data_IF_060830984549
#
_entry.id   IF_060830984549
#
_cell.length_a   1.000
_cell.length_b   1.000
_cell.length_c   1.000
_cell.angle_alpha   90.00
_cell.angle_beta   90.00
_cell.angle_gamma   90.00
#
_symmetry.space_group_name_H-M   'P 1'
#
loop_
_entity.id
_entity.type
_entity.pdbx_description
1 polymer ?
#
# COMPACT_ATOMS: atom_id res chain seq x y z
N UNK A 1 -27.14 25.46 11.50
CA UNK A 1 -26.69 25.11 10.52
C UNK A 1 -25.75 25.47 9.50
N UNK A 2 -26.92 26.07 8.56
CA UNK A 2 -26.61 26.86 6.97
C UNK A 2 -24.95 27.61 7.04
N UNK A 3 -24.63 28.42 8.33
CA UNK A 3 -22.96 28.92 8.27
C UNK A 3 -21.86 28.24 8.16
N UNK A 4 -21.91 27.08 8.94
CA UNK A 4 -20.93 26.19 8.47
C UNK A 4 -20.68 25.28 7.11
N UNK A 5 -21.76 25.06 6.73
CA UNK A 5 -22.23 24.59 5.07
C UNK A 5 -21.14 25.21 4.04
N UNK A 6 -21.45 26.62 4.24
CA UNK A 6 -20.68 27.97 3.65
C UNK A 6 -19.57 27.82 3.67
N UNK A 7 -18.96 27.88 4.60
CA UNK A 7 -17.91 27.79 5.37
C UNK A 7 -16.61 26.90 4.97
N UNK A 8 -17.22 25.19 4.94
CA UNK A 8 -16.64 24.63 4.37
C UNK A 8 -16.81 24.34 2.80
N UNK A 9 -17.79 24.65 2.13
CA UNK A 9 -17.74 25.21 0.20
C UNK A 9 -16.99 26.24 -0.01
N UNK A 10 -16.98 27.07 0.35
CA UNK A 10 -15.97 28.24 0.00
C UNK A 10 -14.43 28.00 0.28
N UNK A 11 -13.81 27.12 1.36
CA UNK A 11 -12.56 26.67 2.08
C UNK A 11 -12.27 25.92 0.76
N UNK A 12 -13.20 24.68 0.47
CA UNK A 12 -12.76 23.86 -0.98
C UNK A 12 -12.72 24.13 -2.22
N UNK A 13 -13.73 25.78 -2.18
CA UNK A 13 -13.71 26.02 -3.70
C UNK A 13 -11.88 26.91 -3.83
N UNK A 14 -12.00 27.63 -2.90
CA UNK A 14 -10.30 28.49 -2.33
C UNK A 14 -9.26 27.28 -3.02
N UNK A 15 -8.96 26.20 -2.14
CA UNK A 15 -8.32 24.86 -2.50
C UNK A 15 -8.53 24.16 -4.30
N UNK A 16 -9.60 24.32 -4.66
CA UNK A 16 -9.92 24.27 -6.33
C UNK A 16 -8.98 25.22 -7.30
N UNK A 17 -9.41 26.34 -6.55
CA UNK A 17 -8.75 27.34 -7.55
C UNK A 17 -7.08 28.08 -7.35
N UNK A 18 -6.66 27.19 -6.02
CA UNK A 18 -5.48 27.35 -6.01
C UNK A 18 -4.86 26.16 -6.79
N UNK A 19 -5.12 24.89 -7.11
CA UNK A 19 -4.83 24.24 -7.96
C UNK A 19 -5.06 24.73 -9.47
N UNK A 20 -6.20 24.96 -9.76
CA UNK A 20 -6.34 25.25 -11.47
C UNK A 20 -5.39 26.11 -11.84
N UNK A 21 -5.23 27.50 -10.31
CA UNK A 21 -3.80 28.86 -11.20
C UNK A 21 -2.50 27.81 -10.75
N UNK A 22 -2.55 26.80 -10.15
CA UNK A 22 -0.67 26.38 -10.11
C UNK A 22 -0.72 25.71 -11.92
N UNK A 23 -1.15 24.69 -11.63
CA UNK A 23 -1.56 23.95 -13.42
C UNK A 23 -1.69 24.90 -14.71
N UNK A 24 -2.60 25.58 -14.58
CA UNK A 24 -2.54 26.50 -15.78
C UNK A 24 -1.43 27.61 -15.91
N UNK A 25 -0.70 27.62 -15.00
CA UNK A 25 0.38 28.56 -15.67
C UNK A 25 1.16 27.28 -16.10
N UNK A 26 1.44 26.45 -16.52
CA UNK A 26 2.14 25.52 -16.78
C UNK A 26 2.10 25.45 -18.38
N UNK A 27 2.75 25.91 -19.43
CA UNK A 27 2.04 26.56 -20.82
C UNK A 27 3.20 25.12 -21.33
N UNK A 28 4.43 24.48 -21.09
CA UNK A 28 5.50 23.65 -21.37
C UNK A 28 5.45 22.86 -20.41
N UNK A 29 5.41 20.99 -21.00
CA UNK A 29 5.31 20.10 -20.05
C UNK A 29 6.77 20.08 -20.08
N UNK A 30 6.80 19.42 -18.10
CA UNK A 30 7.99 18.69 -17.51
C UNK A 30 8.57 17.79 -18.41
N UNK A 31 9.91 17.30 -17.98
CA UNK A 31 10.79 16.32 -18.87
C UNK A 31 10.14 14.86 -19.03
N UNK A 32 9.29 14.66 -17.67
CA UNK A 32 8.61 13.30 -17.29
C UNK A 32 7.31 13.03 -18.53
N UNK A 33 6.64 14.00 -18.40
CA UNK A 33 5.59 14.31 -19.34
C UNK A 33 5.86 14.43 -20.62
N UNK A 34 6.58 15.03 -21.12
CA UNK A 34 7.53 15.16 -22.72
C UNK A 34 7.73 13.76 -23.16
N UNK A 35 8.47 12.91 -21.83
CA UNK A 35 8.89 11.21 -22.40
C UNK A 35 7.75 10.55 -22.45
N UNK A 36 6.35 10.92 -21.86
CA UNK A 36 5.44 10.30 -22.12
C UNK A 36 4.64 10.57 -23.44
N UNK A 37 4.77 11.97 -23.78
CA UNK A 37 4.22 12.26 -24.86
C UNK A 37 4.82 11.82 -26.12
N UNK A 38 6.31 11.49 -26.10
CA UNK A 38 6.67 11.05 -27.30
C UNK A 38 6.39 9.28 -27.27
N UNK A 39 5.42 9.04 -26.47
CA UNK A 39 5.59 7.82 -26.54
C UNK A 39 3.93 6.94 -26.79
N UNK A 40 3.49 6.98 -27.99
CA UNK A 40 2.12 6.68 -28.27
C UNK A 40 1.10 6.09 -27.46
N UNK A 41 1.68 4.94 -26.75
CA UNK A 41 1.01 3.95 -26.20
C UNK A 41 0.83 4.47 -24.44
N UNK A 42 1.91 5.15 -24.21
CA UNK A 42 1.97 5.90 -22.92
C UNK A 42 1.03 6.84 -22.53
N UNK A 43 1.38 7.91 -24.05
CA UNK A 43 0.48 9.00 -23.84
C UNK A 43 -0.95 8.93 -23.78
N UNK A 44 -1.47 6.96 -24.98
CA UNK A 44 -3.21 7.43 -24.61
C UNK A 44 -3.42 6.37 -23.62
N UNK A 45 -2.80 6.07 -22.67
CA UNK A 45 -3.30 5.45 -21.79
C UNK A 45 -3.26 6.56 -20.54
N UNK A 46 -2.36 7.42 -19.91
CA UNK A 46 -2.52 8.78 -19.54
C UNK A 46 -3.90 9.45 -20.50
N UNK A 47 -4.65 9.77 -21.47
CA UNK A 47 -5.49 10.50 -21.89
C UNK A 47 -6.54 9.81 -21.78
N UNK A 48 -7.03 8.12 -21.71
CA UNK A 48 -7.84 7.41 -21.32
C UNK A 48 -8.12 7.70 -20.20
N UNK A 49 -7.12 7.69 -18.93
CA UNK A 49 -7.23 7.75 -17.86
C UNK A 49 -7.71 8.84 -17.23
N UNK A 50 -7.56 10.13 -17.92
CA UNK A 50 -8.17 11.08 -17.34
C UNK A 50 -9.55 11.23 -17.95
N UNK A 51 -10.03 10.73 -19.00
CA UNK A 51 -11.21 10.41 -19.97
C UNK A 51 -12.32 9.49 -18.52
N UNK A 52 -11.84 8.25 -18.30
CA UNK A 52 -12.33 7.74 -17.16
C UNK A 52 -12.62 8.68 -16.29
N UNK A 53 -11.13 9.17 -15.27
CA UNK A 53 -11.32 9.45 -14.12
C UNK A 53 -12.92 11.13 -14.15
N UNK A 54 -12.79 11.97 -15.67
CA UNK A 54 -13.81 12.79 -15.61
C UNK A 54 -15.37 11.84 -15.52
N UNK A 55 -15.50 11.00 -16.72
CA UNK A 55 -16.52 10.09 -16.43
C UNK A 55 -17.01 9.47 -15.36
N UNK A 56 -16.02 8.92 -14.01
CA UNK A 56 -16.61 8.69 -12.92
C UNK A 56 -16.65 10.29 -12.34
N UNK A 57 -16.08 11.10 -11.89
CA UNK A 57 -16.62 12.38 -11.00
C UNK A 57 -18.12 12.78 -11.62
N UNK A 58 -18.26 12.94 -12.93
CA UNK A 58 -19.83 13.09 -13.55
C UNK A 58 -20.65 12.52 -12.78
N UNK A 59 -20.59 11.19 -12.71
CA UNK A 59 -21.69 10.63 -11.72
C UNK A 59 -21.56 10.28 -10.59
N UNK A 60 -20.60 11.29 -9.51
CA UNK A 60 -20.73 11.30 -8.77
C UNK A 60 -21.21 12.57 -7.76
N UNK A 61 -21.84 12.65 -6.60
CA UNK A 61 -22.66 14.23 -6.42
C UNK A 61 -21.56 15.06 -5.93
N UNK A 62 -22.21 15.96 -6.44
CA UNK A 62 -21.36 17.64 -6.66
C UNK A 62 -21.37 18.03 -4.56
N UNK A 63 -22.26 17.45 -4.10
CA UNK A 63 -22.24 18.57 -2.55
C UNK A 63 -20.97 17.82 -2.14
N UNK A 64 -20.38 18.72 -1.12
CA UNK A 64 -18.79 18.72 -0.81
C UNK A 64 -19.63 18.03 0.55
N UNK A 65 -20.65 17.64 1.20
CA UNK A 65 -21.12 16.76 2.55
C UNK A 65 -21.12 15.09 2.10
N UNK A 66 -21.30 15.20 0.83
CA UNK A 66 -21.53 13.52 0.46
C UNK A 66 -19.69 13.26 0.26
N UNK A 67 -19.07 14.23 0.08
CA UNK A 67 -17.33 13.46 0.27
C UNK A 67 -17.06 12.61 -1.24
N UNK A 68 -17.81 12.83 -2.01
CA UNK A 68 -17.74 11.78 -3.26
C UNK A 68 -16.41 12.58 -4.31
N UNK A 69 -16.26 13.79 -4.37
CA UNK A 69 -15.22 14.39 -5.25
C UNK A 69 -14.51 15.05 -4.26
N UNK A 70 -13.01 14.86 -4.62
CA UNK A 70 -12.11 15.51 -4.28
C UNK A 70 -11.93 17.17 -5.25
N UNK A 71 -10.66 17.69 -3.97
CA UNK A 71 -10.49 18.98 -4.47
C UNK A 71 -9.66 18.89 -6.17
N UNK A 72 -8.61 18.08 -6.22
CA UNK A 72 -8.33 17.52 -7.11
C UNK A 72 -8.98 17.14 -8.56
N UNK A 73 -10.29 16.62 -8.12
CA UNK A 73 -11.28 16.19 -8.89
C UNK A 73 -12.36 17.14 -10.12
N UNK A 74 -12.20 18.33 -9.05
CA UNK A 74 -12.49 19.59 -9.33
C UNK A 74 -12.13 20.29 -10.43
N UNK A 75 -10.76 20.23 -9.99
CA UNK A 75 -9.59 21.32 -10.71
C UNK A 75 -9.01 20.42 -12.18
N UNK A 76 -8.91 18.86 -12.28
CA UNK A 76 -9.46 17.95 -13.25
C UNK A 76 -10.28 18.34 -14.23
N UNK A 77 -11.39 18.41 -13.63
CA UNK A 77 -12.72 18.75 -14.34
C UNK A 77 -12.04 20.53 -15.29
N UNK A 78 -12.24 21.18 -14.32
CA UNK A 78 -11.43 22.43 -15.02
C UNK A 78 -11.06 23.02 -16.28
N UNK A 79 -9.57 21.90 -15.77
CA UNK A 79 -8.32 22.07 -16.32
C UNK A 79 -8.95 21.74 -17.45
N UNK A 80 -9.20 20.02 -17.53
CA UNK A 80 -9.86 19.07 -18.86
C UNK A 80 -11.13 19.77 -19.43
N UNK A 81 -11.02 21.19 -19.55
CA UNK A 81 -12.74 21.41 -19.93
C UNK A 81 -13.92 20.89 -19.69
N UNK A 82 -13.89 20.56 -18.39
CA UNK A 82 -14.88 19.26 -17.81
C UNK A 82 -15.02 17.79 -18.40
N UNK A 83 -13.56 17.31 -18.91
CA UNK A 83 -13.26 16.30 -19.71
C UNK A 83 -13.67 15.83 -20.89
N UNK A 84 -13.75 16.98 -21.74
CA UNK A 84 -13.45 17.40 -23.17
C UNK A 84 -12.10 17.54 -23.85
N UNK A 85 -11.42 18.18 -22.84
CA UNK A 85 -9.82 18.44 -23.28
C UNK A 85 -8.68 17.76 -22.44
N UNK A 86 -8.66 16.62 -23.08
CA UNK A 86 -7.88 15.58 -21.82
C UNK A 86 -6.01 15.83 -22.48
N UNK A 87 -6.35 16.60 -23.30
CA UNK A 87 -4.46 16.51 -23.57
C UNK A 87 -4.09 18.10 -23.29
N UNK A 88 -4.79 18.86 -22.50
CA UNK A 88 -4.35 20.04 -21.76
C UNK A 88 -3.45 19.70 -20.97
N UNK A 89 -2.11 20.52 -20.88
CA UNK A 89 -1.18 20.11 -20.45
C UNK A 89 -1.11 20.65 -19.11
N UNK A 90 -1.65 21.38 -18.21
CA UNK A 90 -1.98 21.12 -16.92
C UNK A 90 -2.78 20.31 -15.99
N UNK A 91 -3.83 19.75 -16.96
CA UNK A 91 -4.45 18.64 -16.57
C UNK A 91 -3.72 17.30 -16.88
N UNK A 92 -2.66 16.83 -17.46
CA UNK A 92 -2.07 16.27 -17.99
C UNK A 92 -0.96 16.15 -16.77
N UNK A 93 -0.44 17.12 -15.99
CA UNK A 93 0.54 17.47 -15.52
C UNK A 93 -0.25 17.45 -13.90
N UNK A 94 -1.37 17.75 -13.92
CA UNK A 94 -2.01 17.93 -12.22
C UNK A 94 -2.68 16.02 -11.80
N UNK A 95 -3.09 15.42 -13.28
CA UNK A 95 -2.75 13.81 -13.33
C UNK A 95 -1.86 13.16 -12.96
N UNK A 96 -0.63 13.47 -13.26
CA UNK A 96 0.95 12.91 -13.15
C UNK A 96 0.96 12.90 -11.36
N UNK A 97 0.81 14.63 -11.34
CA UNK A 97 1.58 14.58 -9.81
C UNK A 97 0.39 14.37 -8.53
N UNK A 98 -0.85 14.78 -8.76
CA UNK A 98 -1.64 14.23 -7.48
C UNK A 98 -2.32 12.98 -7.87
N UNK A 99 -2.76 12.33 -9.09
CA UNK A 99 -3.47 10.67 -8.39
C UNK A 99 -2.28 10.09 -9.17
N UNK A 100 -1.00 10.07 -9.82
CA UNK A 100 -0.23 8.82 -9.52
C UNK A 100 1.16 9.20 -9.03
N UNK A 101 0.99 10.25 -8.15
CA UNK A 101 2.50 10.70 -7.57
C UNK A 101 3.59 11.06 -8.25
N UNK A 102 3.53 11.03 -9.47
CA UNK A 102 4.69 11.06 -10.27
C UNK A 102 5.11 12.76 -10.42
N UNK A 103 6.03 12.81 -9.74
CA UNK A 103 6.77 14.22 -9.57
C UNK A 103 7.98 14.45 -10.95
N UNK A 104 7.92 16.12 -11.26
CA UNK A 104 9.16 16.19 -12.05
C UNK A 104 10.55 15.66 -12.07
N UNK A 105 10.69 15.01 -11.35
CA UNK A 105 11.68 14.92 -10.52
C UNK A 105 11.64 12.95 -10.82
N UNK A 106 10.57 12.64 -10.72
CA UNK A 106 10.45 11.01 -10.79
C UNK A 106 11.55 10.49 -12.28
N UNK A 107 11.86 8.92 -11.98
CA UNK A 107 12.48 8.47 -13.27
C UNK A 107 11.43 8.39 -14.08
N UNK A 108 11.57 8.76 -15.74
CA UNK A 108 10.55 8.21 -16.74
C UNK A 108 10.15 6.60 -16.38
N UNK A 109 11.27 5.90 -16.03
CA UNK A 109 11.08 4.53 -16.29
C UNK A 109 9.77 4.44 -15.18
N UNK A 110 9.74 5.13 -14.19
CA UNK A 110 8.53 4.86 -13.11
C UNK A 110 7.72 5.45 -13.00
N UNK A 111 7.36 6.30 -13.96
CA UNK A 111 6.14 7.39 -14.37
C UNK A 111 5.34 6.30 -15.81
N UNK A 112 6.21 5.86 -16.01
CA UNK A 112 5.76 5.02 -16.90
C UNK A 112 5.34 3.86 -16.40
N UNK A 113 5.88 3.00 -16.16
CA UNK A 113 5.52 1.87 -14.37
C UNK A 113 3.90 2.23 -14.24
N UNK A 114 3.73 3.35 -13.38
CA UNK A 114 2.58 3.58 -12.88
C UNK A 114 1.47 4.11 -13.96
N UNK A 115 1.87 3.99 -14.83
CA UNK A 115 0.68 4.39 -16.26
C UNK A 115 0.47 3.25 -16.66
N UNK A 116 0.80 1.72 -16.76
CA UNK A 116 1.18 0.51 -17.03
C UNK A 116 0.35 -0.46 -15.93
N UNK A 117 0.27 -0.05 -14.71
CA UNK A 117 0.14 -0.65 -13.29
C UNK A 117 -1.43 -0.25 -13.37
N UNK A 118 -1.85 1.48 -13.28
CA UNK A 118 -3.00 1.26 -13.78
C UNK A 118 -3.92 0.74 -14.93
N UNK A 119 -3.28 1.05 -15.91
CA UNK A 119 -4.07 -0.08 -16.85
C UNK A 119 -4.37 -1.31 -16.95
N UNK A 120 -3.38 -2.43 -15.90
CA UNK A 120 -3.59 -3.83 -15.63
C UNK A 120 -4.91 -3.43 -14.56
N UNK A 121 -4.62 -2.97 -13.49
CA UNK A 121 -5.67 -2.52 -13.05
C UNK A 121 -7.06 -2.35 -13.67
N UNK A 122 -7.05 -1.28 -14.20
CA UNK A 122 -8.38 -0.90 -15.14
C UNK A 122 -8.77 -2.83 -15.88
N UNK A 123 -8.06 -3.28 -16.78
CA UNK A 123 -8.52 -4.30 -17.44
C UNK A 123 -8.71 -5.35 -16.08
N UNK A 124 -8.43 -5.60 -15.51
CA UNK A 124 -8.90 -6.62 -13.92
C UNK A 124 -10.19 -6.23 -13.87
N UNK A 125 -10.73 -4.76 -13.61
CA UNK A 125 -12.04 -4.27 -12.94
C UNK A 125 -12.63 -4.36 -14.11
N UNK A 126 -12.23 -4.37 -15.25
CA UNK A 126 -13.05 -4.47 -16.13
C UNK A 126 -13.57 -5.81 -16.79
N UNK A 127 -12.62 -6.43 -17.07
CA UNK A 127 -13.30 -7.96 -16.42
C UNK A 127 -13.74 -8.71 -15.49
N UNK A 128 -13.85 -8.43 -14.07
CA UNK A 128 -14.41 -8.93 -13.09
C UNK A 128 -15.63 -8.06 -13.22
N UNK A 129 -15.82 -7.01 -13.54
CA UNK A 129 -17.20 -6.61 -13.94
C UNK A 129 -18.29 -7.09 -15.24
N UNK A 130 -17.40 -7.34 -16.38
CA UNK A 130 -18.28 -8.28 -17.54
C UNK A 130 -18.35 -9.29 -17.62
N UNK A 131 -17.64 -10.37 -16.29
CA UNK A 131 -18.48 -11.95 -15.60
C UNK A 131 -19.61 -12.01 -14.67
N UNK A 132 -20.65 -11.97 -15.70
CA UNK A 132 -22.29 -12.56 -15.22
C UNK A 132 -21.70 -14.43 -14.67
N UNK A 133 -22.15 -14.37 -13.19
CA UNK A 133 -21.93 -15.83 -12.90
C UNK A 133 -22.79 -17.20 -13.82
N UNK A 134 -22.18 -18.03 -13.68
CA UNK A 134 -23.00 -19.62 -13.60
C UNK A 134 -23.04 -20.08 -14.53
N UNK A 135 -21.87 -21.29 -15.43
CA UNK A 135 -22.77 -22.53 -15.33
C UNK A 135 -21.59 -23.41 -14.86
N UNK A 136 -22.42 -24.19 -13.61
CA UNK A 136 -21.61 -25.05 -13.40
C UNK A 136 -21.94 -26.45 -14.15
N UNK A 137 -20.48 -27.14 -14.85
CA UNK A 137 -20.13 -28.45 -14.86
C UNK A 137 -19.05 -28.65 -14.60
N UNK A 138 -18.85 -29.70 -13.44
CA UNK A 138 -17.75 -29.67 -13.20
C UNK A 138 -17.35 -31.22 -14.50
N UNK A 139 -15.85 -30.93 -14.52
CA UNK A 139 -15.29 -32.53 -14.82
C UNK A 139 -13.82 -31.94 -14.24
N UNK A 140 -13.17 -32.92 -13.15
CA UNK A 140 -12.07 -33.33 -12.84
C UNK A 140 -10.93 -33.92 -13.76
N UNK A 141 -10.26 -33.59 -13.78
CA UNK A 141 -8.91 -34.65 -13.78
C UNK A 141 -7.34 -34.13 -13.00
N UNK A 142 -7.26 -34.31 -12.02
CA UNK A 142 -5.93 -34.52 -11.33
C UNK A 142 -4.97 -35.37 -11.93
N UNK A 143 -4.08 -34.79 -12.05
CA UNK A 143 -2.80 -35.38 -11.97
C UNK A 143 -1.47 -34.54 -11.63
N UNK A 144 -0.71 -34.77 -10.82
CA UNK A 144 0.49 -33.86 -10.54
C UNK A 144 1.12 -35.15 -9.48
N UNK A 145 2.33 -35.84 -9.28
CA UNK A 145 3.49 -35.74 -9.82
C UNK A 145 4.61 -36.58 -9.96
N UNK A 146 5.55 -37.27 -10.63
CA UNK A 146 6.39 -37.89 -10.30
C UNK A 146 8.09 -37.30 -11.07
N UNK A 147 8.79 -37.31 -9.92
CA UNK A 147 9.97 -37.50 -9.80
C UNK A 147 10.78 -39.04 -10.24
N UNK A 148 12.22 -39.05 -10.43
CA UNK A 148 13.17 -40.01 -10.21
C UNK A 148 14.17 -39.40 -9.76
N UNK A 149 15.03 -39.95 -8.96
CA UNK A 149 16.25 -39.67 -8.27
C UNK A 149 17.16 -40.51 -8.84
N UNK A 150 18.84 -40.54 -8.32
CA UNK A 150 19.90 -41.79 -8.34
C UNK A 150 20.44 -42.63 -9.90
N UNK A 151 21.80 -42.29 -9.74
CA UNK A 151 23.02 -42.43 -9.29
C UNK A 151 24.25 -43.52 -9.87
N UNK A 152 25.20 -42.91 -10.43
CA UNK A 152 25.96 -44.36 -10.34
C UNK A 152 27.55 -43.08 -9.78
N UNK A 153 28.35 -43.06 -9.18
CA UNK A 153 29.66 -42.64 -8.70
C UNK A 153 30.69 -44.29 -9.40
N UNK A 154 31.97 -43.41 -9.66
CA UNK A 154 33.61 -44.00 -9.96
C UNK A 154 34.33 -42.64 -9.25
N UNK A 155 35.28 -43.10 -7.77
CA UNK A 155 36.25 -42.77 -7.33
C UNK A 155 37.47 -42.87 -8.22
N UNK A 156 38.67 -42.44 -7.79
CA UNK A 156 39.75 -42.27 -7.30
C UNK A 156 40.71 -41.47 -7.81
N UNK A 157 41.34 -40.80 -6.45
CA UNK A 157 43.01 -40.25 -6.50
C UNK A 157 43.54 -39.43 -7.23
N UNK A 158 43.96 -38.36 -6.46
CA UNK A 158 45.18 -37.57 -6.18
C UNK A 158 45.73 -36.78 -7.67
N UNK A 159 45.85 -35.25 -7.32
CA UNK A 159 47.36 -34.97 -7.24
C UNK A 159 47.14 -33.36 -6.51
N UNK A 160 47.21 -33.25 -5.17
CA UNK A 160 47.82 -32.29 -4.77
C UNK A 160 48.66 -31.22 -5.39
N UNK A 161 48.32 -30.44 -5.01
CA UNK A 161 49.78 -28.60 -5.12
C UNK A 161 49.43 -28.06 -6.91
N UNK A 162 48.83 -27.02 -6.74
CA UNK A 162 49.67 -25.89 -6.99
C UNK A 162 48.44 -24.53 -7.65
N UNK A 163 48.66 -23.47 -6.13
CA UNK A 163 48.97 -21.86 -6.32
C UNK A 163 47.23 -21.27 -6.42
N UNK A 164 47.22 -20.55 -5.31
CA UNK A 164 46.53 -19.60 -4.83
C UNK A 164 46.61 -18.82 -6.20
N UNK A 165 46.06 -18.35 -6.39
CA UNK A 165 45.02 -17.19 -7.54
C UNK A 165 44.22 -16.34 -7.28
N UNK A 166 45.04 -15.40 -6.37
CA UNK A 166 43.84 -14.78 -5.57
C UNK A 166 43.12 -14.02 -6.66
N UNK A 167 41.95 -14.49 -7.02
CA UNK A 167 41.13 -13.39 -8.48
C UNK A 167 40.60 -12.44 -7.11
N UNK A 168 41.50 -11.24 -7.95
CA UNK A 168 41.35 -9.87 -7.63
C UNK A 168 40.14 -9.71 -8.40
N UNK A 169 39.14 -9.55 -7.37
CA UNK A 169 37.95 -9.00 -7.88
C UNK A 169 38.02 -7.63 -8.63
N UNK A 170 37.58 -7.31 -9.54
CA UNK A 170 37.63 -5.98 -10.48
C UNK A 170 36.67 -4.93 -9.48
N UNK A 171 38.12 -3.67 -8.81
CA UNK A 171 37.01 -2.62 -8.02
C UNK A 171 36.11 -2.30 -8.45
N UNK A 172 35.02 -2.28 -6.99
CA UNK A 172 33.76 -2.49 -7.14
C UNK A 172 33.60 -1.09 -7.91
N UNK A 173 32.51 -0.50 -8.74
CA UNK A 173 32.58 0.57 -8.87
C UNK A 173 31.88 1.73 -7.82
N UNK A 174 32.49 2.87 -8.20
CA UNK A 174 32.32 4.03 -6.91
C UNK A 174 30.41 3.65 -7.10
N UNK A 175 29.85 3.89 -5.50
CA UNK A 175 28.43 3.61 -4.98
C UNK A 175 27.52 4.68 -5.68
N UNK A 176 26.77 4.21 -6.70
CA UNK A 176 26.28 5.24 -7.56
C UNK A 176 25.26 6.52 -6.01
N UNK A 177 25.08 7.63 -6.95
CA UNK A 177 24.12 8.31 -5.85
C UNK A 177 23.01 7.92 -5.30
N UNK A 178 22.55 6.91 -6.07
CA UNK A 178 21.30 5.96 -5.16
C UNK A 178 21.10 5.19 -4.03
N UNK A 179 22.59 4.58 -4.40
CA UNK A 179 23.31 4.05 -3.36
C UNK A 179 23.66 4.29 -2.30
N UNK A 180 24.33 5.43 -2.25
CA UNK A 180 24.57 6.51 -1.30
C UNK A 180 23.24 6.94 -0.57
N UNK A 181 22.19 7.16 -0.88
CA UNK A 181 21.09 7.54 -0.84
C UNK A 181 20.70 6.40 0.14
N UNK A 182 20.19 5.53 0.00
CA UNK A 182 19.61 3.97 0.46
C UNK A 182 19.96 3.73 1.95
N UNK A 183 21.63 3.79 1.72
CA UNK A 183 22.85 3.62 2.64
C UNK A 183 22.11 4.42 3.94
N UNK A 184 22.10 6.15 3.54
CA UNK A 184 21.54 7.04 4.58
C UNK A 184 20.52 6.52 4.82
N UNK A 185 19.55 6.16 4.46
CA UNK A 185 18.38 6.09 4.66
C UNK A 185 17.74 4.57 5.68
N UNK A 186 19.15 3.68 5.10
CA UNK A 186 18.80 2.53 5.95
C UNK A 186 19.63 3.15 7.62
N UNK A 187 20.34 3.89 7.76
CA UNK A 187 21.29 4.03 8.93
C UNK A 187 20.22 4.80 9.56
N UNK A 188 19.54 6.42 9.16
CA UNK A 188 18.40 6.70 9.63
C UNK A 188 17.35 6.07 9.77
N UNK A 189 17.17 4.79 9.43
CA UNK A 189 15.32 4.03 10.45
C UNK A 189 16.55 3.27 11.19
N UNK A 190 17.46 2.62 11.06
CA UNK A 190 18.23 1.93 12.02
C UNK A 190 18.28 2.74 13.31
N UNK A 191 18.94 3.53 13.51
CA UNK A 191 18.61 4.58 14.09
C UNK A 191 17.81 5.13 15.07
N UNK A 192 16.61 5.14 14.43
CA UNK A 192 15.20 5.68 15.10
C UNK A 192 14.83 4.20 15.51
N UNK A 193 14.90 3.07 14.97
CA UNK A 193 14.59 1.75 15.77
C UNK A 193 15.59 1.77 17.17
N UNK A 194 17.06 1.92 17.11
CA UNK A 194 17.39 1.57 18.39
C UNK A 194 17.54 2.73 19.41
N UNK A 195 16.78 3.88 19.11
CA UNK A 195 16.08 5.05 19.90
C UNK A 195 15.09 4.49 20.13
N UNK A 196 14.11 3.83 19.65
CA UNK A 196 12.33 3.50 19.52
C UNK A 196 12.91 2.20 21.06
N UNK A 197 13.53 1.27 20.64
CA UNK A 197 14.23 0.02 21.79
C UNK A 197 14.90 0.70 22.62
N UNK A 198 15.77 1.77 22.68
CA UNK A 198 16.15 1.75 24.37
C UNK A 198 14.95 2.71 24.82
N UNK A 199 13.97 4.01 24.44
CA UNK A 199 12.71 4.14 24.59
C UNK A 199 11.74 2.95 25.34
N UNK A 200 11.62 1.90 24.86
CA UNK A 200 10.91 0.72 25.18
C UNK A 200 11.57 -0.07 26.09
N UNK A 201 12.80 -0.21 26.12
CA UNK A 201 13.82 -0.80 27.07
C UNK A 201 13.90 -0.44 28.42
N UNK A 202 13.48 1.10 28.74
CA UNK A 202 13.61 1.80 29.81
C UNK A 202 12.51 2.14 30.86
N UNK A 203 11.39 1.18 29.75
CA UNK A 203 10.03 1.05 30.41
C UNK A 203 10.08 -0.02 31.51
N UNK A 204 9.70 -0.49 32.68
CA UNK A 204 9.61 -1.70 33.11
C UNK A 204 7.90 -2.35 32.03
N UNK A 205 8.00 -3.25 32.18
CA UNK A 205 7.28 -4.16 31.30
C UNK A 205 5.57 -3.70 31.22
N UNK A 206 5.30 -3.50 32.90
CA UNK A 206 3.96 -3.42 33.36
C UNK A 206 3.61 -1.71 32.96
N UNK A 207 5.09 -0.65 33.08
CA UNK A 207 4.71 0.57 32.68
C UNK A 207 4.36 0.97 31.09
N UNK A 208 4.44 -0.05 30.31
CA UNK A 208 4.67 0.43 28.52
C UNK A 208 3.43 0.95 28.35
N UNK A 209 3.03 2.00 27.70
CA UNK A 209 1.80 2.61 27.22
C UNK A 209 1.52 2.01 25.78
N UNK A 210 0.07 1.76 25.76
CA UNK A 210 0.19 1.57 24.01
C UNK A 210 0.59 2.10 23.07
N UNK A 211 0.53 3.29 23.11
CA UNK A 211 1.15 4.46 22.33
C UNK A 211 2.89 4.22 21.92
N UNK A 212 3.41 3.95 23.10
CA UNK A 212 4.76 3.60 23.24
C UNK A 212 4.79 1.88 22.80
N UNK A 213 4.16 0.65 22.75
CA UNK A 213 4.12 -0.29 22.19
C UNK A 213 3.79 -0.48 20.96
N UNK A 214 2.92 0.67 20.34
CA UNK A 214 2.27 0.64 19.03
C UNK A 214 3.46 1.50 18.13
N UNK A 215 4.33 2.26 18.55
CA UNK A 215 5.09 2.83 17.90
C UNK A 215 6.28 2.48 17.93
N UNK A 216 7.08 1.90 18.39
CA UNK A 216 8.05 0.45 18.46
C UNK A 216 7.52 -0.62 17.70
N UNK A 217 6.46 -1.10 17.65
CA UNK A 217 5.81 -1.78 16.78
C UNK A 217 6.46 -1.36 15.37
N UNK A 218 5.30 -0.05 15.09
CA UNK A 218 5.34 0.28 13.59
C UNK A 218 7.25 0.57 13.20
N UNK A 219 7.83 1.12 14.43
CA UNK A 219 9.17 1.57 14.09
C UNK A 219 9.89 0.28 13.93
N UNK A 220 9.72 -0.84 14.00
CA UNK A 220 10.10 -2.01 13.70
C UNK A 220 10.10 -2.63 12.89
N UNK A 221 8.35 -2.64 12.22
CA UNK A 221 7.97 -3.18 11.30
C UNK A 221 8.52 -2.23 9.81
N UNK A 222 8.60 -1.13 10.04
CA UNK A 222 8.74 0.13 8.94
C UNK A 222 10.39 -0.28 8.54
N UNK A 223 11.29 -0.84 9.24
CA UNK A 223 12.21 -0.94 9.51
C UNK A 223 12.78 -1.99 8.67
N UNK A 224 12.04 -3.55 9.02
CA UNK A 224 12.32 -4.29 8.22
C UNK A 224 11.46 -4.59 6.50
N UNK A 225 10.68 -4.36 6.88
CA UNK A 225 9.90 -3.67 5.40
C UNK A 225 11.07 -3.13 3.93
N UNK A 226 11.47 -1.68 4.88
CA UNK A 226 12.60 -0.93 3.94
C UNK A 226 13.85 -2.16 3.85
N UNK A 227 14.28 -2.67 4.61
CA UNK A 227 15.47 -3.89 4.01
C UNK A 227 14.93 -4.87 3.87
N UNK A 228 14.07 -5.43 3.46
CA UNK A 228 13.33 -6.12 2.37
C UNK A 228 13.43 -5.85 0.75
N UNK A 229 12.72 -4.66 1.15
CA UNK A 229 12.53 -4.28 -0.26
C UNK A 229 13.79 -3.44 -0.89
N UNK A 230 14.58 -3.52 -0.49
CA UNK A 230 16.29 -2.96 -1.08
C UNK A 230 16.89 -3.71 -0.72
N UNK A 231 16.73 -5.13 -1.00
CA UNK A 231 17.62 -6.37 -1.34
C UNK A 231 19.04 -6.40 0.02
N UNK A 232 18.54 -5.98 0.98
CA UNK A 232 19.53 -5.69 2.73
C UNK A 232 18.92 -7.09 3.11
N UNK A 233 18.09 -7.90 2.79
CA UNK A 233 17.75 -9.02 3.66
C UNK A 233 18.60 -9.92 4.62
N UNK A 234 19.57 -9.58 4.17
CA UNK A 234 21.03 -10.64 4.92
C UNK A 234 21.82 -9.05 5.94
N UNK A 235 20.94 -8.21 6.31
CA UNK A 235 21.47 -6.92 7.10
C UNK A 235 21.27 -7.62 8.45
N UNK A 236 22.09 -7.97 9.49
CA UNK A 236 22.60 -8.50 10.87
C UNK A 236 21.77 -8.08 11.22
N UNK A 237 20.97 -6.82 11.57
CA UNK A 237 20.44 -6.71 12.78
C UNK A 237 19.00 -7.23 12.30
N UNK A 238 18.38 -7.57 10.79
CA UNK A 238 16.75 -7.92 11.04
C UNK A 238 16.82 -9.26 12.03
N UNK A 239 17.30 -10.32 12.46
CA UNK A 239 16.94 -10.91 13.30
C UNK A 239 16.38 -10.62 14.90
N UNK A 240 17.37 -9.18 15.15
CA UNK A 240 17.08 -8.82 16.29
C UNK A 240 15.71 -7.57 16.32
N UNK A 241 15.79 -6.71 14.79
CA UNK A 241 14.57 -6.30 14.66
C UNK A 241 13.13 -7.23 14.96
N UNK A 242 13.29 -8.36 14.13
CA UNK A 242 12.24 -9.08 14.13
C UNK A 242 11.34 -9.62 15.49
N UNK A 243 12.61 -10.01 16.51
CA UNK A 243 12.29 -10.45 17.60
C UNK A 243 11.37 -9.11 18.54
N UNK A 244 12.01 -7.73 18.25
CA UNK A 244 11.83 -6.93 18.79
C UNK A 244 10.27 -6.87 18.25
N UNK A 245 9.60 -6.80 17.26
CA UNK A 245 8.58 -6.48 16.51
C UNK A 245 7.66 -7.54 16.88
N UNK A 246 8.15 -8.55 17.44
CA UNK A 246 6.63 -9.89 17.71
C UNK A 246 6.94 -9.11 18.98
N UNK A 247 7.72 -9.25 19.72
CA UNK A 247 7.75 -8.69 20.91
C UNK A 247 6.66 -7.40 21.57
N UNK A 248 6.81 -5.96 20.26
CA UNK A 248 6.32 -5.26 20.93
C UNK A 248 4.61 -5.12 19.91
N UNK A 249 4.68 -6.28 19.47
CA UNK A 249 3.11 -6.49 18.97
C UNK A 249 2.13 -7.57 19.79
N UNK A 250 2.99 -8.45 20.26
CA UNK A 250 2.12 -8.90 21.65
C UNK A 250 1.91 -7.97 22.30
N UNK A 251 2.74 -7.22 23.03
CA UNK A 251 2.36 -6.33 24.00
C UNK A 251 1.08 -4.95 23.53
N UNK A 252 1.29 -4.86 22.51
CA UNK A 252 0.33 -3.96 21.82
C UNK A 252 -1.07 -4.53 21.64
N UNK A 253 -1.06 -6.05 21.13
CA UNK A 253 -2.33 -6.20 21.37
C UNK A 253 -2.96 -6.82 22.71
N UNK A 254 -2.06 -7.08 23.88
CA UNK A 254 -2.24 -7.23 25.20
C UNK A 254 -2.72 -5.79 25.43
N UNK A 255 -2.15 -4.58 25.26
CA UNK A 255 -2.96 -3.44 25.76
C UNK A 255 -4.17 -3.04 25.16
N UNK A 256 -4.44 -3.03 23.81
CA UNK A 256 -5.06 -2.73 23.24
C UNK A 256 -6.80 -3.26 23.66
N UNK A 257 -6.22 -4.09 24.62
CA UNK A 257 -7.56 -5.25 25.51
C UNK A 257 -8.51 -6.07 24.59
N UNK A 258 -7.78 -6.27 22.93
CA UNK A 258 -8.91 -6.93 22.64
C UNK A 258 -7.69 -8.29 21.37
N UNK A 259 -6.98 -8.90 22.14
CA UNK A 259 -6.72 -10.02 21.38
C UNK A 259 -8.23 -10.93 20.45
N UNK A 260 -8.26 -11.35 19.49
CA UNK A 260 -9.76 -11.53 18.57
C UNK A 260 -9.54 -12.99 19.07
N UNK A 261 -10.68 -13.47 19.80
CA UNK A 261 -10.97 -15.09 19.93
C UNK A 261 -9.92 -16.41 19.17
N UNK A 262 -9.45 -15.54 18.09
CA UNK A 262 -8.70 -16.79 16.99
C UNK A 262 -7.08 -16.61 17.15
N UNK A 263 -7.04 -15.72 17.94
CA UNK A 263 -5.37 -15.21 18.24
C UNK A 263 -4.62 -16.20 19.67
N UNK A 264 -5.89 -16.94 20.08
CA UNK A 264 -4.78 -17.86 21.34
C UNK A 264 -4.53 -19.13 20.94
N UNK A 265 -3.02 -19.07 21.54
CA UNK A 265 -3.11 -20.36 20.87
C UNK A 265 -3.32 -21.90 21.71
N UNK A 266 -3.68 -22.43 20.94
CA UNK A 266 -4.67 -24.18 21.03
C UNK A 266 -4.11 -24.37 22.32
N UNK A 267 -4.19 -24.46 23.80
CA UNK A 267 -4.23 -24.59 24.78
C UNK A 267 -4.35 -26.31 25.02
N UNK A 268 -3.68 -27.27 24.58
CA UNK A 268 -3.70 -28.68 24.76
C UNK A 268 -3.72 -28.52 26.41
N UNK A 269 -5.10 -29.22 26.94
CA UNK A 269 -5.37 -30.02 27.80
C UNK A 269 -6.72 -29.63 27.90
N UNK A 270 -7.90 -30.50 27.94
CA UNK A 270 -8.91 -30.91 28.35
C UNK A 270 -8.66 -30.96 30.19
N UNK A 271 -10.01 -29.90 30.22
CA UNK A 271 -10.68 -30.25 31.83
C UNK A 271 -12.35 -29.22 31.51
N UNK A 272 -13.12 -30.24 31.88
CA UNK A 272 -14.28 -29.95 31.85
C UNK A 272 -14.70 -28.69 33.35
N UNK A 273 -14.99 -27.28 33.07
CA UNK A 273 -15.89 -26.96 33.80
C UNK A 273 -16.67 -25.85 33.83
N UNK A 274 -17.98 -26.19 33.08
CA UNK A 274 -18.81 -25.34 33.24
C UNK A 274 -19.69 -24.46 34.24
N UNK A 275 -19.38 -23.10 34.65
CA UNK A 275 -20.24 -22.77 35.39
C UNK A 275 -21.85 -22.45 34.77
N UNK A 276 -23.11 -23.00 35.04
CA UNK A 276 -23.68 -22.87 35.13
C UNK A 276 -24.88 -21.59 34.71
N UNK A 277 -25.84 -21.28 33.28
CA UNK A 277 -26.32 -20.38 32.98
C UNK A 277 -27.39 -20.47 34.27
N UNK A 278 -27.29 -18.83 35.09
CA UNK A 278 -28.30 -18.53 35.70
C UNK A 278 -29.18 -17.58 34.94
N UNK A 279 -30.18 -17.82 34.55
CA UNK A 279 -31.37 -16.79 33.63
C UNK A 279 -31.90 -16.13 35.12
N UNK A 280 -31.38 -14.54 34.43
CA UNK A 280 -32.38 -13.31 35.16
C UNK A 280 -32.65 -12.51 33.98
N UNK A 281 -34.24 -12.88 33.50
CA UNK A 281 -34.42 -12.02 33.01
C UNK A 281 -34.53 -10.77 33.75
N UNK A 282 -34.77 -9.67 32.81
CA UNK A 282 -35.60 -8.14 32.60
C UNK A 282 -35.71 -7.60 31.49
N UNK A 283 -36.98 -7.45 31.28
CA UNK A 283 -37.58 -7.03 30.13
C UNK A 283 -37.76 -5.76 29.18
N UNK A 284 -37.07 -5.87 27.74
CA UNK A 284 -37.34 -4.77 27.33
C UNK A 284 -38.20 -4.56 26.22
N UNK A 285 -39.81 -4.34 26.71
CA UNK A 285 -40.47 -4.21 25.06
C UNK A 285 -40.04 -2.32 24.54
N UNK A 286 -39.60 -3.08 23.89
CA UNK A 286 -39.69 -1.74 22.45
C UNK A 286 -40.05 -2.27 21.16
N UNK A 287 -41.41 -2.01 20.36
CA UNK A 287 -41.56 -2.66 19.32
C UNK A 287 -41.07 -1.85 18.45
N UNK A 288 -40.40 -2.27 17.81
CA UNK A 288 -40.02 -1.51 15.95
C UNK A 288 -40.80 -2.09 15.23
N UNK A 289 -41.71 -1.46 14.84
CA UNK A 289 -42.43 -1.38 13.70
C UNK A 289 -41.73 -1.43 12.20
N UNK A 290 -41.54 -2.92 11.90
CA UNK A 290 -40.87 -2.76 10.79
C UNK A 290 -41.56 -1.91 9.52
N UNK A 291 -40.99 -1.32 9.01
CA UNK A 291 -41.24 -0.18 7.85
C UNK A 291 -41.47 -0.49 6.57
N UNK A 292 -41.37 -2.08 6.05
CA UNK A 292 -40.83 -2.90 4.76
C UNK A 292 -42.43 -3.51 4.45
N UNK A 293 -43.39 -3.49 5.12
CA UNK A 293 -44.55 -4.48 4.56
C UNK A 293 -45.80 -3.65 4.14
N UNK A 294 -45.90 -3.74 2.84
CA UNK A 294 -46.62 -2.75 2.09
C UNK A 294 -48.05 -3.48 2.78
N UNK A 295 -49.06 -2.65 2.98
CA UNK A 295 -50.32 -3.23 3.59
C UNK A 295 -51.60 -3.80 2.06
N UNK A 296 -52.42 -4.83 2.60
CA UNK A 296 -53.33 -5.13 1.30
C UNK A 296 -54.62 -4.20 1.85
#
# INVERSE_FOLDING_TARGET
MASRDVHTSEFFQRKVDELVRKYDRITEPNAVLQAILQDPESMRSLVDAIQRQASLVRHRSRNVEDAEITVFDNALMILSNGGHDTQDVGALELYLAEYLGVCTFSPIAHAKQALHDYDILQDTVTRATASPSITDEATATEEQPQTPEQALKAHVQDNEHSRRLQHILPPRPPPTLEEVRRREQVERLIQMYEKAKAEYSKKDPEDIDISLAKYFRDTSENTLHFLRVNDMSDHPLIPDIENSFERAKGKAAQLAGRGRHFDEPRATTSTHNHPSKKRRGRRHRYREVDSYRPGK
#
